data_IF_212105195770
#
_entry.id   IF_212105195770
#
_cell.length_a   1.000
_cell.length_b   1.000
_cell.length_c   1.000
_cell.angle_alpha   90.00
_cell.angle_beta   90.00
_cell.angle_gamma   90.00
#
_symmetry.space_group_name_H-M   'P 1'
#
loop_
_entity.id
_entity.type
_entity.pdbx_description
1 polymer ?
#
# COMPACT_ATOMS: atom_id res chain seq x y z
N UNK A 1 -61.31 1.72 52.35
CA UNK A 1 -61.09 3.25 52.31
C UNK A 1 -59.81 3.86 52.87
N UNK A 2 -59.24 4.19 51.38
CA UNK A 2 -57.62 4.43 51.52
C UNK A 2 -56.98 5.81 52.25
N UNK A 3 -56.19 5.35 52.86
CA UNK A 3 -55.82 6.45 54.02
C UNK A 3 -55.20 7.69 53.23
N UNK A 4 -55.74 8.93 53.13
CA UNK A 4 -54.44 9.97 52.49
C UNK A 4 -53.29 9.65 52.78
N UNK A 5 -52.44 9.29 52.10
CA UNK A 5 -50.72 9.14 52.43
C UNK A 5 -50.58 10.50 52.76
N UNK A 6 -50.06 10.80 53.42
CA UNK A 6 -49.30 11.96 53.83
C UNK A 6 -48.40 12.61 52.36
N UNK A 7 -48.51 13.61 51.45
CA UNK A 7 -48.08 13.59 50.26
C UNK A 7 -46.51 13.45 50.13
N UNK A 8 -45.71 14.37 51.40
CA UNK A 8 -44.49 14.48 51.80
C UNK A 8 -43.99 13.43 52.14
N UNK A 9 -44.65 12.12 52.59
CA UNK A 9 -44.01 11.05 52.31
C UNK A 9 -43.69 10.05 51.49
N UNK A 10 -44.28 9.98 50.24
CA UNK A 10 -44.51 9.75 48.56
C UNK A 10 -43.61 10.43 48.31
N UNK A 11 -43.32 11.73 48.19
CA UNK A 11 -42.90 12.37 47.35
C UNK A 11 -41.30 12.80 47.05
N UNK A 12 -40.89 12.47 48.54
CA UNK A 12 -39.70 12.13 48.92
C UNK A 12 -38.52 10.87 48.15
N UNK A 13 -39.54 9.63 48.19
CA UNK A 13 -38.76 8.93 47.18
C UNK A 13 -38.80 8.93 45.81
N UNK A 14 -40.41 9.32 45.19
CA UNK A 14 -40.29 9.21 44.37
C UNK A 14 -39.11 10.19 43.51
N UNK A 15 -39.22 11.62 44.19
CA UNK A 15 -37.89 12.52 43.94
C UNK A 15 -36.42 11.89 43.85
N UNK A 16 -36.45 11.86 45.00
CA UNK A 16 -34.99 10.82 44.71
C UNK A 16 -34.83 9.43 43.82
N UNK A 17 -35.47 8.60 43.46
CA UNK A 17 -35.91 7.86 42.53
C UNK A 17 -35.81 8.41 41.08
N UNK A 18 -36.33 9.78 40.74
CA UNK A 18 -35.75 10.43 39.11
C UNK A 18 -34.51 11.14 39.38
N UNK A 19 -34.11 11.46 40.38
CA UNK A 19 -33.17 12.41 40.18
C UNK A 19 -32.09 11.32 40.10
N UNK A 20 -31.78 9.68 40.27
CA UNK A 20 -31.00 8.95 40.39
C UNK A 20 -31.71 8.38 39.14
N UNK A 21 -32.15 8.40 38.56
CA UNK A 21 -32.96 7.90 37.38
C UNK A 21 -32.04 8.83 36.24
N UNK A 22 -32.13 10.05 36.37
CA UNK A 22 -31.34 11.13 35.09
C UNK A 22 -29.93 10.90 35.96
N UNK A 23 -29.22 10.73 36.67
CA UNK A 23 -28.03 10.72 36.48
C UNK A 23 -27.53 9.32 36.18
N UNK A 24 -28.26 8.17 36.30
CA UNK A 24 -27.79 7.03 35.69
C UNK A 24 -27.94 7.46 33.58
N UNK A 25 -28.85 7.70 33.41
CA UNK A 25 -29.21 8.07 31.61
C UNK A 25 -28.33 9.02 31.64
N UNK A 26 -27.48 10.17 32.18
CA UNK A 26 -26.92 11.39 31.92
C UNK A 26 -25.24 10.46 31.92
N UNK A 27 -25.13 9.59 32.90
CA UNK A 27 -23.77 8.93 33.14
C UNK A 27 -23.79 8.02 32.03
N UNK A 28 -25.06 7.07 31.93
CA UNK A 28 -25.01 5.82 30.06
C UNK A 28 -24.80 6.90 29.20
N UNK A 29 -25.36 8.13 29.06
CA UNK A 29 -25.51 8.24 27.45
C UNK A 29 -23.38 8.95 27.36
N UNK A 30 -23.22 9.48 28.26
CA UNK A 30 -21.69 10.28 28.03
C UNK A 30 -21.23 9.03 28.00
N UNK A 31 -21.36 7.86 28.61
CA UNK A 31 -20.23 6.47 28.41
C UNK A 31 -20.39 6.18 26.92
N UNK A 32 -21.91 6.03 26.46
CA UNK A 32 -22.36 5.61 24.99
C UNK A 32 -21.31 6.69 23.97
N UNK A 33 -21.20 8.01 23.95
CA UNK A 33 -21.01 9.19 23.25
C UNK A 33 -19.38 8.60 23.25
N UNK A 34 -18.62 8.90 24.55
CA UNK A 34 -17.43 8.43 24.58
C UNK A 34 -16.89 7.19 23.77
N UNK A 35 -17.82 5.97 23.87
CA UNK A 35 -17.11 4.90 23.29
C UNK A 35 -16.89 5.25 21.55
N UNK A 36 -18.42 5.91 21.61
CA UNK A 36 -17.69 6.28 19.92
C UNK A 36 -16.92 6.82 19.49
N UNK A 37 -16.77 8.35 20.54
CA UNK A 37 -15.40 8.67 19.96
C UNK A 37 -14.08 8.10 20.08
N UNK A 38 -14.31 7.18 20.81
CA UNK A 38 -13.07 6.20 20.98
C UNK A 38 -12.78 5.25 19.96
N UNK A 39 -13.71 4.86 19.85
CA UNK A 39 -13.97 3.92 18.30
C UNK A 39 -13.37 4.58 17.24
N UNK A 40 -14.15 5.99 16.98
CA UNK A 40 -13.61 6.51 15.56
C UNK A 40 -11.93 6.91 15.86
N UNK A 41 -11.35 7.95 16.61
CA UNK A 41 -10.48 8.08 16.89
C UNK A 41 -9.39 6.58 16.94
N UNK A 42 -9.46 5.45 17.11
CA UNK A 42 -8.88 4.34 16.98
C UNK A 42 -8.75 3.86 15.43
N UNK A 43 -9.54 3.94 15.17
CA UNK A 43 -9.44 3.86 13.56
C UNK A 43 -8.75 4.94 12.70
N UNK A 44 -8.64 5.99 13.34
CA UNK A 44 -8.38 7.12 12.38
C UNK A 44 -6.51 7.00 13.55
N UNK A 45 -6.54 6.26 14.27
CA UNK A 45 -4.79 6.22 14.54
C UNK A 45 -4.70 4.79 13.53
N UNK A 46 -4.94 3.85 13.86
CA UNK A 46 -4.83 2.68 13.19
C UNK A 46 -4.26 2.82 11.94
N UNK A 47 -6.07 3.39 11.14
CA UNK A 47 -5.68 3.80 9.93
C UNK A 47 -4.23 4.63 9.80
N UNK A 48 -3.79 5.65 10.14
CA UNK A 48 -2.43 6.16 10.04
C UNK A 48 -1.48 5.26 9.96
N UNK A 49 -1.27 4.48 10.83
CA UNK A 49 -0.01 3.66 11.64
C UNK A 49 0.24 2.91 10.73
N UNK A 50 -1.14 1.56 9.93
CA UNK A 50 -1.16 0.84 8.89
C UNK A 50 -0.98 1.52 7.39
N UNK A 51 -1.17 2.68 7.63
CA UNK A 51 -0.70 3.59 6.05
C UNK A 51 0.49 3.85 6.39
N UNK A 52 1.58 4.24 7.27
CA UNK A 52 2.70 4.62 7.65
C UNK A 52 3.47 3.11 7.07
N UNK A 53 3.06 2.09 7.72
CA UNK A 53 3.55 1.11 7.26
C UNK A 53 3.69 0.34 6.23
N UNK A 54 2.63 0.47 5.20
CA UNK A 54 2.16 0.18 3.84
C UNK A 54 3.41 0.56 3.12
N UNK A 55 3.28 2.47 3.45
CA UNK A 55 4.47 3.18 2.81
C UNK A 55 5.46 3.01 2.86
N UNK A 56 6.10 1.97 4.27
CA UNK A 56 7.55 1.65 4.72
C UNK A 56 8.23 0.32 4.07
N UNK A 57 7.27 -0.04 3.55
CA UNK A 57 7.39 -1.59 2.79
C UNK A 57 7.61 -0.84 1.06
N UNK A 58 6.75 -0.42 0.58
CA UNK A 58 6.78 0.17 -0.46
C UNK A 58 8.19 0.80 -1.35
N UNK A 59 8.52 1.78 0.09
CA UNK A 59 9.72 2.63 0.14
C UNK A 59 11.35 1.76 0.49
N UNK A 60 10.89 0.67 1.06
CA UNK A 60 12.21 -0.30 1.60
C UNK A 60 12.56 -0.83 -0.18
N UNK A 61 11.56 -1.20 -0.70
CA UNK A 61 11.25 -2.21 -2.04
C UNK A 61 11.87 -1.36 -3.29
N UNK A 62 11.26 0.13 -2.94
CA UNK A 62 12.69 0.99 -3.98
C UNK A 62 13.79 1.15 -3.52
N UNK A 63 13.83 1.12 -2.53
CA UNK A 63 15.47 1.48 -1.81
C UNK A 63 16.04 0.20 -2.36
N UNK A 64 15.80 -0.63 -2.23
CA UNK A 64 16.43 -1.70 -3.24
C UNK A 64 16.63 -1.91 -4.51
N UNK A 65 16.48 -1.44 -5.61
CA UNK A 65 16.24 -0.91 -6.79
C UNK A 65 17.32 0.23 -7.10
N UNK A 66 17.03 1.12 -6.04
CA UNK A 66 17.93 2.08 -5.80
C UNK A 66 19.68 1.92 -5.95
N UNK A 67 19.65 1.18 -5.03
CA UNK A 67 20.74 0.24 -4.38
C UNK A 67 21.67 -0.35 -5.75
N UNK A 68 20.68 -0.99 -6.81
CA UNK A 68 21.08 -1.77 -7.82
C UNK A 68 21.44 -0.34 -9.01
N UNK A 69 20.41 0.79 -8.83
CA UNK A 69 21.06 1.91 -9.84
C UNK A 69 22.24 2.26 -9.25
N UNK A 70 22.65 2.68 -8.27
CA UNK A 70 23.76 3.35 -7.68
C UNK A 70 25.27 1.88 -7.88
N UNK A 71 24.94 0.88 -8.15
CA UNK A 71 25.58 0.07 -8.72
C UNK A 71 26.39 0.04 -10.08
N UNK A 72 24.92 0.28 -11.03
CA UNK A 72 25.07 0.21 -12.13
C UNK A 72 25.63 1.57 -12.81
N UNK A 73 25.62 3.00 -12.01
CA UNK A 73 25.90 4.15 -12.19
C UNK A 73 27.54 4.11 -11.99
N UNK A 74 27.87 3.75 -10.82
CA UNK A 74 28.63 4.25 -10.51
C UNK A 74 29.67 3.13 -11.59
N UNK A 75 29.45 1.94 -11.85
CA UNK A 75 30.56 1.40 -13.06
C UNK A 75 30.64 1.44 -13.91
N UNK A 76 30.20 3.14 -14.64
CA UNK A 76 28.94 3.26 -15.72
C UNK A 76 28.60 2.24 -16.78
N UNK A 77 27.50 1.48 -16.38
CA UNK A 77 26.96 0.02 -16.56
C UNK A 77 27.29 -1.15 -16.85
N UNK A 78 29.14 -1.37 -16.79
CA UNK A 78 30.12 -2.66 -16.20
C UNK A 78 28.86 -4.02 -14.88
N UNK A 79 28.45 -2.99 -14.18
CA UNK A 79 27.91 -4.03 -13.65
C UNK A 79 26.76 -4.47 -14.13
N UNK A 80 26.41 -4.21 -15.09
CA UNK A 80 24.54 -5.29 -15.62
C UNK A 80 25.47 -6.37 -16.54
N UNK A 81 26.47 -6.64 -16.54
CA UNK A 81 27.49 -7.83 -16.57
C UNK A 81 27.15 -8.99 -15.36
N UNK A 82 26.88 -8.65 -14.05
CA UNK A 82 26.38 -9.48 -13.39
C UNK A 82 24.57 -9.43 -13.25
N UNK A 83 23.66 -9.00 -13.97
CA UNK A 83 22.56 -8.69 -13.91
C UNK A 83 21.85 -10.43 -13.28
N UNK A 84 21.94 -11.11 -13.89
CA UNK A 84 21.33 -12.41 -13.71
C UNK A 84 21.68 -12.85 -12.22
N UNK A 85 22.58 -12.89 -11.77
CA UNK A 85 22.77 -12.87 -10.07
C UNK A 85 21.91 -12.16 -9.43
N UNK A 86 22.37 -10.92 -9.62
CA UNK A 86 21.65 -9.66 -8.80
C UNK A 86 20.27 -9.28 -8.51
N UNK A 87 19.84 -9.96 -9.99
CA UNK A 87 18.73 -9.86 -9.77
C UNK A 87 17.90 -10.72 -9.45
N UNK A 88 18.49 -12.15 -9.43
CA UNK A 88 17.84 -13.36 -8.57
C UNK A 88 17.68 -13.33 -7.52
N UNK A 89 19.00 -12.85 -7.06
CA UNK A 89 19.12 -12.28 -5.28
C UNK A 89 18.08 -11.72 -4.88
N UNK A 90 17.82 -10.15 -5.80
CA UNK A 90 16.79 -9.46 -5.63
C UNK A 90 15.63 -10.16 -5.46
N UNK A 91 14.89 -10.95 -6.18
CA UNK A 91 14.09 -11.53 -6.34
C UNK A 91 13.34 -12.67 -4.68
N UNK A 92 14.95 -13.30 -4.84
CA UNK A 92 14.91 -14.62 -3.45
C UNK A 92 14.59 -13.74 -2.15
N UNK A 93 15.05 -12.43 -2.16
CA UNK A 93 15.02 -11.90 -1.13
C UNK A 93 14.40 -11.06 -0.35
N UNK A 94 13.24 -11.00 -1.17
CA UNK A 94 11.91 -9.78 -1.34
C UNK A 94 10.88 -10.21 -2.71
N UNK A 95 9.67 -10.79 -1.24
CA UNK A 95 8.74 -11.60 -2.42
C UNK A 95 7.65 -10.07 -3.05
N UNK A 96 7.78 -8.83 -2.79
CA UNK A 96 7.20 -8.05 -3.56
C UNK A 96 7.61 -8.14 -4.94
N UNK A 97 8.73 -8.74 -5.41
CA UNK A 97 9.36 -8.63 -6.43
C UNK A 97 8.65 -9.77 -7.33
N UNK A 98 8.18 -9.77 -8.57
CA UNK A 98 7.55 -10.54 -9.60
C UNK A 98 8.81 -10.80 -10.15
N UNK A 99 9.39 -9.67 -11.33
CA UNK A 99 10.63 -9.99 -11.96
C UNK A 99 11.40 -8.46 -11.99
N UNK A 100 12.04 -8.37 -12.36
CA UNK A 100 13.31 -7.41 -12.79
C UNK A 100 13.07 -6.81 -14.27
N UNK A 101 13.30 -5.83 -14.86
CA UNK A 101 13.75 -5.58 -15.96
C UNK A 101 14.88 -4.04 -16.50
N UNK A 102 15.64 -4.25 -17.11
CA UNK A 102 16.63 -3.48 -17.78
C UNK A 102 15.65 -2.97 -19.25
N UNK A 103 15.58 -2.15 -18.97
CA UNK A 103 14.65 -1.19 -20.42
C UNK A 103 15.96 -0.11 -20.26
N UNK A 104 16.29 -0.19 -21.53
CA UNK A 104 17.15 1.00 -22.18
C UNK A 104 16.71 2.16 -23.13
N UNK A 105 17.91 2.84 -23.12
CA UNK A 105 16.81 4.93 -23.59
C UNK A 105 16.25 4.80 -24.43
N UNK A 106 16.14 3.11 -25.65
CA UNK A 106 15.15 3.14 -26.63
C UNK A 106 13.91 2.78 -26.19
N UNK A 107 14.03 2.72 -25.28
CA UNK A 107 12.08 2.23 -24.35
C UNK A 107 12.39 0.56 -24.94
N UNK A 108 13.30 -0.37 -24.78
CA UNK A 108 13.03 -1.63 -25.29
C UNK A 108 13.26 -2.16 -24.09
N UNK A 109 13.05 -3.30 -23.51
CA UNK A 109 13.28 -4.54 -22.31
C UNK A 109 14.56 -5.52 -23.24
N UNK A 110 15.79 -4.94 -22.46
CA UNK A 110 16.73 -5.79 -22.88
C UNK A 110 17.23 -6.96 -22.27
N UNK A 111 17.04 -6.92 -20.97
CA UNK A 111 17.19 -8.11 -19.96
C UNK A 111 15.66 -8.16 -18.94
N UNK A 112 15.54 -9.42 -19.09
CA UNK A 112 14.35 -9.93 -18.17
C UNK A 112 14.94 -10.85 -17.31
N UNK A 113 14.15 -11.01 -15.61
CA UNK A 113 14.52 -11.83 -14.93
C UNK A 113 13.12 -12.37 -13.98
N UNK A 114 12.58 -13.11 -13.65
CA UNK A 114 13.04 -14.34 -14.16
C UNK A 114 12.82 -14.75 -16.28
N UNK A 115 13.22 -15.32 -16.71
CA UNK A 115 12.86 -14.94 -18.34
C UNK A 115 11.73 -15.99 -18.10
N UNK A 116 11.81 -17.03 -17.83
CA UNK A 116 10.59 -18.03 -17.68
C UNK A 116 9.11 -17.66 -16.76
N UNK A 117 7.96 -17.86 -17.58
CA UNK A 117 7.05 -16.97 -18.13
C UNK A 117 6.95 -15.24 -17.90
N UNK A 118 8.08 -14.79 -18.81
CA UNK A 118 7.79 -13.27 -18.81
C UNK A 118 8.73 -13.59 -20.22
N UNK A 119 8.88 -14.26 -21.10
CA UNK A 119 9.45 -14.50 -22.67
C UNK A 119 8.52 -13.54 -23.64
N UNK A 120 7.16 -13.11 -23.33
CA UNK A 120 6.63 -12.27 -23.92
C UNK A 120 7.17 -10.73 -23.88
N UNK A 121 8.01 -10.45 -22.68
CA UNK A 121 8.40 -9.00 -22.57
C UNK A 121 9.56 -8.52 -22.80
N UNK A 122 10.59 -10.19 -23.15
CA UNK A 122 11.78 -9.23 -23.89
C UNK A 122 11.74 -8.74 -24.98
N UNK A 123 12.60 -7.78 -25.08
CA UNK A 123 12.36 -7.25 -26.53
C UNK A 123 11.07 -6.32 -26.48
N UNK A 124 10.42 -6.68 -26.06
CA UNK A 124 9.07 -5.26 -26.24
C UNK A 124 9.24 -3.94 -25.93
N UNK A 125 8.28 -3.09 -26.72
CA UNK A 125 8.91 -1.58 -26.62
C UNK A 125 7.97 -0.77 -26.06
N UNK A 126 8.47 -0.98 -25.15
CA UNK A 126 7.37 0.57 -23.95
C UNK A 126 6.82 1.40 -24.33
N UNK A 127 7.14 1.80 -25.17
CA UNK A 127 6.72 3.21 -26.30
C UNK A 127 5.25 3.29 -27.13
N UNK A 128 4.62 1.68 -26.93
CA UNK A 128 3.99 1.34 -27.85
C UNK A 128 2.76 0.75 -27.07
N UNK A 129 2.74 0.97 -25.35
CA UNK A 129 1.98 0.89 -24.29
C UNK A 129 1.68 2.17 -23.73
N UNK A 130 0.28 2.65 -24.03
CA UNK A 130 -0.24 4.04 -24.12
C UNK A 130 0.24 3.97 -22.33
N UNK A 131 -0.49 3.46 -21.20
CA UNK A 131 -0.42 3.46 -19.64
C UNK A 131 1.42 3.37 -19.28
N UNK A 132 2.21 3.34 -20.00
CA UNK A 132 3.72 3.52 -19.84
C UNK A 132 4.59 4.76 -20.34
N UNK A 133 4.37 4.48 -21.60
CA UNK A 133 5.14 5.98 -22.27
C UNK A 133 4.96 6.75 -21.58
N UNK A 134 4.20 7.77 -21.39
CA UNK A 134 4.17 9.19 -21.39
C UNK A 134 4.64 9.68 -19.29
N UNK A 135 4.59 8.92 -18.68
CA UNK A 135 4.75 8.78 -17.30
C UNK A 135 6.29 8.10 -17.54
N UNK A 136 6.57 6.76 -18.20
CA UNK A 136 8.13 6.75 -18.12
C UNK A 136 8.72 8.10 -18.56
N UNK A 137 8.37 8.35 -19.97
CA UNK A 137 9.24 9.88 -20.21
C UNK A 137 9.20 10.97 -19.20
N UNK A 138 8.48 11.23 -18.82
CA UNK A 138 8.65 12.24 -17.47
C UNK A 138 9.27 11.86 -16.40
N UNK A 139 9.23 10.85 -16.24
CA UNK A 139 10.03 10.77 -15.06
C UNK A 139 11.90 10.16 -15.28
N UNK A 140 11.52 10.04 -16.48
CA UNK A 140 12.94 10.02 -16.92
C UNK A 140 13.77 11.31 -17.46
N UNK A 141 13.17 12.32 -17.02
CA UNK A 141 13.42 14.02 -17.11
C UNK A 141 14.13 14.33 -16.18
N UNK A 142 12.99 13.98 -14.86
CA UNK A 142 13.32 14.58 -13.79
C UNK A 142 14.33 13.74 -12.54
N UNK A 143 14.55 12.48 -13.27
CA UNK A 143 15.13 11.51 -11.94
C UNK A 143 14.16 10.84 -10.77
N UNK A 144 13.09 11.16 -11.17
CA UNK A 144 12.06 10.50 -10.08
C UNK A 144 11.99 9.32 -10.31
N UNK A 145 11.51 8.42 -9.37
CA UNK A 145 10.85 6.66 -9.44
C UNK A 145 9.59 7.19 -9.80
N UNK A 146 8.95 6.50 -10.99
CA UNK A 146 7.89 6.09 -11.58
C UNK A 146 7.34 5.13 -11.19
N UNK A 147 5.67 5.67 -10.41
CA UNK A 147 5.04 3.80 -10.16
C UNK A 147 4.09 3.74 -10.97
N UNK A 148 3.68 2.80 -11.99
CA UNK A 148 2.49 3.01 -12.76
C UNK A 148 1.16 2.29 -11.77
N UNK A 149 0.02 2.45 -12.23
CA UNK A 149 -1.38 1.83 -11.74
C UNK A 149 -1.45 0.65 -11.71
N UNK A 150 -1.90 -0.32 -11.13
CA UNK A 150 -2.10 -1.35 -11.18
C UNK A 150 -2.83 -2.15 -12.16
N UNK A 151 -1.63 -2.64 -13.21
CA UNK A 151 -1.87 -2.87 -14.46
C UNK A 151 -1.62 -4.40 -15.00
N UNK A 152 -2.37 -4.69 -16.42
CA UNK A 152 -2.38 -5.93 -16.59
C UNK A 152 -1.00 -6.02 -17.48
N UNK A 153 -0.12 -7.21 -17.16
CA UNK A 153 1.13 -7.38 -17.92
C UNK A 153 0.75 -8.23 -19.75
N UNK A 154 1.61 -7.67 -20.14
CA UNK A 154 1.68 -8.46 -21.68
C UNK A 154 1.91 -10.10 -21.41
N UNK A 155 2.51 -10.21 -20.72
CA UNK A 155 3.24 -11.72 -19.76
C UNK A 155 1.91 -12.22 -19.02
N UNK A 156 0.99 -11.64 -18.87
CA UNK A 156 -0.05 -12.03 -17.92
C UNK A 156 0.19 -11.83 -16.62
N UNK A 157 -1.02 -12.03 -15.90
CA UNK A 157 -0.98 -11.01 -14.15
C UNK A 157 -1.12 -9.95 -14.29
N UNK A 158 -0.76 -9.01 -12.56
CA UNK A 158 -1.09 -7.88 -12.52
C UNK A 158 0.04 -7.49 -11.68
N UNK A 159 0.29 -6.31 -11.92
CA UNK A 159 1.37 -5.69 -10.84
C UNK A 159 1.46 -4.37 -11.73
N UNK A 160 2.08 -3.36 -10.16
CA UNK A 160 3.07 -2.15 -9.95
C UNK A 160 4.10 -2.34 -11.13
N UNK A 161 4.34 -1.61 -12.09
CA UNK A 161 5.76 -1.37 -12.47
C UNK A 161 6.21 -0.06 -11.87
N UNK A 162 7.95 -0.58 -10.77
CA UNK A 162 8.12 0.68 -10.40
C UNK A 162 9.57 0.70 -11.51
N UNK A 163 9.72 1.79 -12.00
CA UNK A 163 10.33 2.62 -12.77
C UNK A 163 11.60 3.37 -12.33
N UNK A 164 13.13 3.02 -12.30
CA UNK A 164 14.13 3.66 -11.31
C UNK A 164 14.77 4.09 -12.41
N UNK A 165 15.06 5.44 -12.87
CA UNK A 165 15.78 6.11 -14.29
C UNK A 165 17.46 5.86 -13.98
N UNK A 166 18.09 4.93 -14.88
CA UNK A 166 19.53 5.41 -14.69
C UNK A 166 20.27 6.38 -15.91
N UNK A 167 21.49 7.16 -15.16
CA UNK A 167 22.01 7.86 -15.73
C UNK A 167 23.89 7.79 -15.63
N UNK A 168 24.82 7.51 -17.00
CA UNK A 168 25.87 7.76 -16.69
C UNK A 168 26.64 9.28 -17.44
N UNK A 169 26.78 9.93 -16.41
CA UNK A 169 27.63 10.95 -16.54
C UNK A 169 26.60 12.13 -16.84
N UNK A 170 25.09 12.17 -16.07
CA UNK A 170 24.36 12.75 -15.97
C UNK A 170 23.43 12.70 -17.50
N UNK A 171 23.63 11.35 -18.41
CA UNK A 171 22.83 11.19 -19.34
C UNK A 171 22.31 9.88 -19.34
N UNK A 172 20.99 9.71 -19.39
CA UNK A 172 20.01 9.00 -19.69
C UNK A 172 20.42 7.48 -20.19
N UNK A 173 20.29 6.48 -19.70
CA UNK A 173 20.52 5.31 -20.24
C UNK A 173 19.50 4.42 -20.54
N UNK A 174 18.68 4.56 -19.36
CA UNK A 174 17.33 3.35 -19.20
C UNK A 174 16.59 3.63 -17.95
N UNK A 175 16.17 2.36 -17.68
CA UNK A 175 16.02 2.09 -16.12
C UNK A 175 15.47 0.85 -15.89
N UNK A 176 16.12 0.78 -14.69
CA UNK A 176 15.70 -0.67 -13.94
C UNK A 176 14.26 -0.46 -13.60
N UNK A 177 13.41 -1.82 -13.71
CA UNK A 177 12.15 -1.70 -13.54
C UNK A 177 12.03 -3.20 -12.51
N UNK A 178 11.47 -2.78 -11.67
CA UNK A 178 10.44 -3.97 -10.74
C UNK A 178 9.08 -4.29 -11.42
N UNK A 179 8.88 -5.14 -11.63
CA UNK A 179 6.92 -5.61 -11.19
C UNK A 179 6.99 -6.31 -10.16
N UNK A 180 6.26 -5.41 -9.15
CA UNK A 180 5.83 -5.58 -7.70
C UNK A 180 4.25 -5.96 -7.13
N UNK A 181 3.97 -6.57 -6.21
CA UNK A 181 3.33 -7.65 -5.84
C UNK A 181 3.03 -6.97 -4.38
N UNK A 182 2.66 -5.93 -3.56
CA UNK A 182 2.75 -6.16 -1.89
C UNK A 182 1.93 -6.89 -1.22
N UNK A 183 0.64 -7.56 -1.74
CA UNK A 183 -0.27 -8.33 -1.10
C UNK A 183 0.27 -9.07 0.02
N UNK A 184 0.99 -10.02 -0.55
CA UNK A 184 1.53 -10.92 0.47
C UNK A 184 2.54 -9.98 1.60
N UNK A 185 3.14 -8.82 1.55
CA UNK A 185 3.80 -7.74 2.64
C UNK A 185 2.45 -7.56 3.67
N UNK A 186 1.78 -6.75 3.29
CA UNK A 186 0.32 -6.41 3.34
C UNK A 186 -0.48 -7.29 3.86
N UNK A 187 -1.04 -8.86 3.20
CA UNK A 187 -1.66 -9.69 4.17
C UNK A 187 -0.64 -10.25 5.87
N UNK A 188 0.66 -10.07 5.90
CA UNK A 188 1.60 -10.32 6.80
C UNK A 188 1.51 -9.30 7.75
N UNK A 189 1.11 -8.20 7.37
CA UNK A 189 1.02 -6.80 8.55
C UNK A 189 -0.18 -6.72 9.02
N UNK A 190 -1.24 -7.12 8.37
CA UNK A 190 -2.89 -7.38 8.74
C UNK A 190 -3.10 -8.19 9.17
N UNK A 191 -2.62 -8.96 9.20
CA UNK A 191 -2.97 -10.68 9.96
C UNK A 191 -3.52 -10.48 11.57
N UNK A 192 -3.24 -9.87 11.99
CA UNK A 192 -3.32 -9.10 13.65
C UNK A 192 -4.94 -8.63 13.45
N UNK A 193 -4.83 -7.86 12.69
CA UNK A 193 -6.20 -6.90 11.95
C UNK A 193 -7.55 -7.51 11.57
N UNK A 194 -7.20 -8.46 11.00
CA UNK A 194 -8.35 -9.64 10.39
C UNK A 194 -9.71 -9.26 11.56
N UNK A 195 -9.65 -9.32 12.44
CA UNK A 195 -11.19 -9.52 13.31
C UNK A 195 -11.42 -7.64 13.74
N UNK A 196 -10.89 -6.85 13.27
CA UNK A 196 -10.70 -5.80 13.71
C UNK A 196 -11.24 -4.70 13.03
N UNK A 197 -10.78 -4.64 11.56
CA UNK A 197 -10.74 -3.71 10.61
C UNK A 197 -10.98 -4.36 9.41
N UNK A 198 -11.89 -3.86 8.46
CA UNK A 198 -11.84 -3.56 7.06
C UNK A 198 -10.56 -2.78 6.52
N UNK A 199 -9.97 -3.31 4.69
CA UNK A 199 -8.72 -2.24 4.83
C UNK A 199 -9.35 -2.34 3.22
N UNK A 200 -9.02 -1.61 2.73
CA UNK A 200 -9.16 -1.43 0.94
C UNK A 200 -7.92 -0.43 0.61
N UNK A 201 -7.29 -0.67 -0.24
CA UNK A 201 -6.21 -0.20 -0.45
C UNK A 201 -6.67 -0.06 -2.40
N UNK A 202 -6.49 1.45 -2.85
CA UNK A 202 -6.16 1.43 -4.53
C UNK A 202 -5.26 2.52 -4.77
N UNK A 203 -4.98 2.31 -5.97
CA UNK A 203 -4.04 3.26 -6.93
C UNK A 203 -4.60 4.33 -6.90
N UNK A 204 -3.53 5.57 -7.71
CA UNK A 204 -4.03 7.31 -8.03
C UNK A 204 -5.12 6.23 -9.26
N UNK A 205 -5.60 5.51 -10.21
CA UNK A 205 -6.78 5.67 -10.83
C UNK A 205 -8.02 4.93 -10.40
N UNK A 206 -7.67 4.50 -9.10
CA UNK A 206 -8.97 4.31 -8.30
C UNK A 206 -9.26 2.88 -8.22
N UNK A 207 -7.93 2.03 -8.68
CA UNK A 207 -8.17 0.78 -8.96
C UNK A 207 -7.93 -0.20 -7.32
N UNK A 208 -8.62 -0.90 -7.49
CA UNK A 208 -8.81 -1.91 -6.10
C UNK A 208 -7.74 -2.69 -6.11
N UNK A 209 -6.36 -2.93 -5.50
CA UNK A 209 -5.41 -3.91 -5.80
C UNK A 209 -5.10 -4.10 -4.58
N UNK A 210 -5.45 -3.96 -3.19
CA UNK A 210 -5.56 -4.77 -2.35
C UNK A 210 -6.76 -4.85 -0.98
N UNK A 211 -7.51 -6.06 -0.39
CA UNK A 211 -8.43 -6.20 0.52
C UNK A 211 -8.45 -6.76 1.59
N UNK A 212 -9.10 -6.98 2.56
CA UNK A 212 -8.94 -7.57 3.82
C UNK A 212 -10.30 -7.29 4.76
N UNK A 213 -11.39 -8.31 4.74
CA UNK A 213 -12.36 -8.36 5.36
C UNK A 213 -13.79 -7.46 4.74
N UNK A 214 -13.49 -7.73 3.57
CA UNK A 214 -14.77 -7.19 2.43
C UNK A 214 -16.24 -7.54 2.71
N UNK A 215 -16.81 -8.58 3.47
CA UNK A 215 -17.71 -9.29 3.70
C UNK A 215 -18.19 -9.04 5.52
N UNK A 216 -17.22 -8.11 6.21
CA UNK A 216 -17.65 -7.55 7.49
C UNK A 216 -18.17 -6.32 7.41
N UNK A 217 -18.59 -5.70 7.05
CA UNK A 217 -19.55 -4.56 6.53
C UNK A 217 -20.67 -4.57 7.95
N UNK A 218 -20.36 -4.01 8.93
CA UNK A 218 -21.62 -3.99 10.08
C UNK A 218 -22.24 -2.83 9.79
#
# INVERSE_FOLDING_TARGET
MLKKLNRKIVLFPLATFFVITIIVLTAWQKALDSNQELVVENVLQNGKLISKEFRNIIKSDIARLENLKNRIEFTEGLYLNHWEKDASMLLEQNQSFKFLEWIDSSMVIKKIKPLKGNEEALNLNISEIEYRRDEWLKHSKDSSVNITPWAKLTQGGNTFLVDVPVYFQNKFQGTITGGMDFRENFNKLTKSLNNHFSIELYDHTNTLFYQLNKDNKL
#
